data_IF_496052010815
#
_entry.id   IF_496052010815
#
_cell.length_a   1.000
_cell.length_b   1.000
_cell.length_c   1.000
_cell.angle_alpha   90.00
_cell.angle_beta   90.00
_cell.angle_gamma   90.00
#
_symmetry.space_group_name_H-M   'P 1'
#
loop_
_entity.id
_entity.type
_entity.pdbx_description
1 polymer ?
#
# COMPACT_ATOMS: atom_id res chain seq x y z
N UNK A 1 9.30 29.04 13.11
CA UNK A 1 8.85 28.59 14.40
C UNK A 1 9.58 27.91 15.18
N UNK A 2 10.57 28.38 16.12
CA UNK A 2 11.36 27.48 16.93
C UNK A 2 10.59 26.19 17.79
N UNK A 3 12.14 25.34 17.20
CA UNK A 3 11.86 23.45 17.73
C UNK A 3 11.97 24.24 19.57
N UNK A 4 10.95 22.61 19.82
CA UNK A 4 10.80 23.02 21.28
C UNK A 4 12.51 23.43 22.23
N UNK A 5 13.45 22.62 20.97
CA UNK A 5 14.53 22.11 21.70
C UNK A 5 14.84 23.25 21.61
N UNK A 6 15.05 24.80 20.64
CA UNK A 6 15.47 25.80 20.95
C UNK A 6 15.01 26.73 21.63
N UNK A 7 13.92 26.47 22.61
CA UNK A 7 12.99 27.55 23.02
C UNK A 7 13.28 26.92 24.48
N UNK A 8 14.16 25.63 25.04
CA UNK A 8 14.36 25.28 26.25
C UNK A 8 16.11 25.74 26.00
N UNK A 9 16.80 25.85 25.11
CA UNK A 9 17.87 26.33 25.10
C UNK A 9 17.70 27.88 25.50
N UNK A 10 16.78 28.95 25.26
CA UNK A 10 16.49 29.77 25.00
C UNK A 10 16.65 30.20 26.42
N UNK A 11 15.20 29.32 27.19
CA UNK A 11 15.30 29.38 28.70
C UNK A 11 16.03 29.19 29.56
N UNK A 12 16.73 28.08 29.23
CA UNK A 12 18.08 27.97 29.88
C UNK A 12 19.19 29.46 29.80
N UNK A 13 19.21 29.46 28.44
CA UNK A 13 20.58 31.00 28.75
C UNK A 13 19.72 31.92 28.94
N UNK A 14 18.42 32.21 29.47
CA UNK A 14 17.75 33.57 30.26
C UNK A 14 17.93 33.10 31.04
N UNK A 15 17.73 31.75 31.85
CA UNK A 15 18.14 31.91 33.43
C UNK A 15 20.04 32.12 33.47
N UNK A 16 20.31 31.76 32.96
CA UNK A 16 22.01 32.10 32.96
C UNK A 16 22.49 33.18 32.76
N UNK A 17 22.17 33.86 31.86
CA UNK A 17 22.18 35.42 31.88
C UNK A 17 21.28 36.36 33.25
N UNK A 18 20.67 35.71 34.17
CA UNK A 18 19.91 36.38 35.26
C UNK A 18 18.61 37.68 34.54
N UNK A 19 18.00 36.75 33.31
CA UNK A 19 17.13 37.09 33.32
C UNK A 19 15.52 36.32 32.87
N UNK A 20 15.72 35.57 33.83
CA UNK A 20 14.46 34.49 34.37
C UNK A 20 14.89 34.48 35.62
N UNK A 21 14.25 34.48 36.22
CA UNK A 21 14.20 34.43 38.14
C UNK A 21 13.85 32.65 38.12
N UNK A 22 14.56 31.83 39.66
CA UNK A 22 14.33 30.46 39.96
C UNK A 22 13.12 30.05 39.60
N UNK A 23 12.01 30.60 40.00
CA UNK A 23 10.51 30.81 39.55
C UNK A 23 10.32 30.78 38.46
N UNK A 24 10.30 31.56 37.76
CA UNK A 24 10.21 31.59 36.54
C UNK A 24 10.81 30.55 35.51
N UNK A 25 11.98 30.24 35.55
CA UNK A 25 12.73 29.41 34.83
C UNK A 25 11.83 27.50 35.38
N UNK A 26 11.65 27.62 36.13
CA UNK A 26 10.94 26.00 37.10
C UNK A 26 9.88 26.12 36.19
N UNK A 27 9.14 27.27 36.42
CA UNK A 27 7.72 27.02 35.52
C UNK A 27 7.52 27.14 33.67
N UNK A 28 8.85 27.65 33.04
CA UNK A 28 9.15 27.46 31.85
C UNK A 28 9.43 26.59 31.05
N UNK A 29 10.31 26.02 32.21
CA UNK A 29 11.55 24.48 31.99
C UNK A 29 10.07 23.62 32.10
N UNK A 30 9.18 23.49 32.77
CA UNK A 30 8.52 22.33 33.66
C UNK A 30 7.39 22.39 32.14
N UNK A 31 6.87 23.35 32.25
CA UNK A 31 5.83 23.61 30.98
C UNK A 31 6.39 23.60 29.75
N UNK A 32 7.34 23.57 29.45
CA UNK A 32 8.17 23.46 27.83
C UNK A 32 8.68 21.83 28.04
N UNK A 33 8.32 20.88 29.25
CA UNK A 33 9.22 19.68 29.02
C UNK A 33 8.70 18.79 27.56
N UNK A 34 9.49 18.10 26.88
CA UNK A 34 9.10 17.12 25.78
C UNK A 34 8.37 16.11 26.11
N UNK A 35 6.85 15.66 26.08
CA UNK A 35 6.42 14.44 26.13
C UNK A 35 7.40 13.49 25.77
N UNK A 36 8.05 13.02 24.16
CA UNK A 36 8.79 12.38 23.72
C UNK A 36 10.56 12.62 24.53
N UNK A 37 11.12 11.33 23.81
CA UNK A 37 12.29 11.52 24.23
C UNK A 37 13.00 12.36 23.53
N UNK A 38 13.95 13.20 23.77
CA UNK A 38 14.68 14.09 23.07
C UNK A 38 15.57 13.04 22.12
N UNK A 39 15.89 13.29 21.34
CA UNK A 39 16.78 12.13 20.46
C UNK A 39 17.83 13.77 19.86
N UNK A 40 18.77 13.37 20.17
CA UNK A 40 20.15 14.30 19.51
C UNK A 40 20.11 13.84 17.92
N UNK A 41 18.91 14.55 17.45
CA UNK A 41 19.23 13.95 15.75
C UNK A 41 20.07 14.88 14.97
N UNK A 42 20.47 16.14 15.53
CA UNK A 42 21.66 16.89 15.15
C UNK A 42 23.17 16.57 15.03
N UNK A 43 23.62 15.43 16.01
CA UNK A 43 24.39 14.42 15.84
C UNK A 43 25.05 13.76 14.58
N UNK A 44 23.96 13.77 13.98
CA UNK A 44 24.15 12.61 12.63
C UNK A 44 24.27 13.44 11.77
N UNK A 45 25.16 12.49 10.44
CA UNK A 45 25.17 13.06 9.12
C UNK A 45 23.98 13.15 8.62
N UNK A 46 23.48 14.77 7.52
CA UNK A 46 22.00 14.32 6.88
C UNK A 46 22.24 13.10 5.79
N UNK A 47 20.83 12.82 5.83
CA UNK A 47 20.57 11.36 4.51
C UNK A 47 21.30 11.99 3.45
N UNK A 48 21.96 10.96 2.64
CA UNK A 48 22.53 11.07 1.48
C UNK A 48 22.29 9.32 0.62
N UNK A 49 21.75 9.10 -0.13
CA UNK A 49 21.06 7.99 -0.84
C UNK A 49 22.75 7.28 -1.27
N UNK A 50 23.82 8.30 -1.96
CA UNK A 50 25.02 7.62 -2.33
C UNK A 50 25.69 6.87 -1.45
N UNK A 51 25.35 7.00 -0.02
CA UNK A 51 26.43 6.28 0.88
C UNK A 51 25.59 4.69 1.10
N UNK A 52 25.07 4.18 0.53
CA UNK A 52 24.15 3.04 0.56
C UNK A 52 24.36 2.23 -1.38
N UNK A 53 24.94 0.93 -1.03
CA UNK A 53 25.03 -0.14 -2.05
C UNK A 53 23.56 -0.89 -2.31
N UNK A 54 23.01 -1.48 -3.56
CA UNK A 54 21.97 -2.18 -4.02
C UNK A 54 21.78 -2.84 -3.10
N UNK A 55 22.51 -3.44 -2.31
CA UNK A 55 21.58 -4.59 -0.99
C UNK A 55 21.04 -3.93 0.31
N UNK A 56 21.78 -2.53 0.28
CA UNK A 56 21.53 -1.97 1.49
C UNK A 56 19.92 -1.18 1.23
N UNK A 57 19.81 -0.56 -0.16
CA UNK A 57 18.94 -0.12 -0.87
C UNK A 57 17.81 -0.75 -0.64
N UNK A 58 17.97 -2.23 -1.36
CA UNK A 58 17.24 -3.18 -1.41
C UNK A 58 16.58 -3.80 -0.08
N UNK A 59 17.53 -3.58 1.23
CA UNK A 59 17.02 -3.78 2.15
C UNK A 59 16.05 -2.87 3.19
N UNK A 60 16.50 -2.43 3.30
CA UNK A 60 15.88 -0.91 3.70
C UNK A 60 14.85 0.05 3.06
N UNK A 61 14.63 -0.36 1.90
CA UNK A 61 13.47 0.46 0.70
C UNK A 61 13.18 -0.50 0.00
N UNK A 62 13.09 -1.57 -0.31
CA UNK A 62 12.48 -2.63 -1.23
C UNK A 62 13.10 -2.11 -2.55
N UNK A 63 13.82 -1.33 -2.90
CA UNK A 63 14.29 -0.97 -4.50
C UNK A 63 15.50 -0.99 -4.43
N UNK A 64 16.07 -0.79 -5.46
CA UNK A 64 17.78 -0.96 -5.91
C UNK A 64 17.93 1.14 -6.06
N UNK A 65 19.31 1.10 -5.84
CA UNK A 65 19.69 2.56 -5.70
C UNK A 65 19.08 3.45 -7.14
N UNK A 66 19.66 2.84 -8.36
CA UNK A 66 19.02 3.74 -9.25
C UNK A 66 17.41 3.46 -9.81
N UNK A 67 16.77 2.58 -9.02
CA UNK A 67 15.33 2.29 -9.53
C UNK A 67 14.68 3.24 -8.09
N UNK A 68 15.48 3.59 -7.17
CA UNK A 68 14.98 4.54 -6.38
C UNK A 68 14.73 5.99 -6.87
N UNK A 69 15.80 6.23 -7.64
CA UNK A 69 15.44 7.65 -8.72
C UNK A 69 14.24 7.46 -9.82
N UNK A 70 14.54 6.92 -10.56
CA UNK A 70 13.33 6.01 -11.30
C UNK A 70 11.61 6.04 -10.55
N UNK A 71 11.64 5.46 -9.39
CA UNK A 71 10.42 5.41 -8.57
C UNK A 71 10.09 7.03 -8.46
N UNK A 72 10.96 7.60 -7.95
CA UNK A 72 11.04 9.22 -7.69
C UNK A 72 10.17 9.77 -8.75
N UNK A 73 11.05 9.86 -10.26
CA UNK A 73 10.79 10.59 -11.35
C UNK A 73 9.04 9.75 -11.57
N UNK A 74 9.10 8.66 -11.67
CA UNK A 74 7.57 7.93 -12.23
C UNK A 74 6.58 8.69 -11.20
N UNK A 75 6.99 8.13 -10.15
CA UNK A 75 5.93 9.10 -9.06
C UNK A 75 5.47 10.81 -9.04
N UNK A 76 6.47 11.15 -10.05
CA UNK A 76 5.96 12.95 -10.56
C UNK A 76 6.47 13.59 -8.92
N UNK A 77 7.51 12.71 -8.08
CA UNK A 77 8.08 13.65 -6.63
C UNK A 77 9.10 14.87 -6.95
N UNK A 78 8.27 16.12 -6.32
CA UNK A 78 9.38 17.08 -6.96
C UNK A 78 10.33 17.39 -6.24
N UNK A 79 12.08 17.91 -6.65
CA UNK A 79 13.01 17.75 -5.82
C UNK A 79 13.02 18.18 -4.72
N UNK A 80 12.26 19.32 -4.23
CA UNK A 80 11.66 19.53 -2.77
C UNK A 80 10.45 19.76 -2.40
N UNK A 81 10.14 19.00 -1.32
CA UNK A 81 8.73 19.30 -0.80
C UNK A 81 8.34 19.89 0.51
N UNK A 82 7.83 20.90 0.31
CA UNK A 82 6.74 21.28 1.33
C UNK A 82 6.44 21.10 1.76
N UNK A 83 6.22 20.72 3.43
CA UNK A 83 5.03 19.73 4.30
C UNK A 83 4.26 21.05 4.59
N UNK A 84 3.19 20.57 5.34
CA UNK A 84 2.07 21.64 5.84
C UNK A 84 2.38 22.66 6.92
N UNK A 85 3.58 21.80 8.04
CA UNK A 85 4.15 23.23 8.62
C UNK A 85 5.23 24.06 8.34
N UNK A 86 5.42 23.40 6.97
CA UNK A 86 6.91 24.42 6.42
C UNK A 86 8.16 24.10 6.29
N UNK A 87 8.11 22.79 6.50
CA UNK A 87 9.82 21.84 6.62
C UNK A 87 9.69 21.49 4.94
N UNK A 88 11.05 21.64 4.76
CA UNK A 88 11.71 21.26 3.25
C UNK A 88 12.43 19.98 3.44
N UNK A 89 12.09 19.41 2.47
CA UNK A 89 12.69 18.10 2.35
C UNK A 89 13.00 18.11 1.00
N UNK A 90 14.58 16.87 0.80
CA UNK A 90 14.54 16.75 -0.40
C UNK A 90 13.65 15.42 -1.29
N UNK A 91 13.28 15.39 -2.25
CA UNK A 91 12.35 14.43 -3.14
C UNK A 91 12.69 13.26 -3.17
N UNK A 92 13.94 12.94 -2.95
CA UNK A 92 14.48 11.67 -2.69
C UNK A 92 14.84 11.13 -1.16
N UNK A 93 15.00 11.73 -0.69
CA UNK A 93 15.00 11.99 1.06
C UNK A 93 13.69 11.00 1.36
N UNK A 94 12.74 12.03 1.02
CA UNK A 94 10.50 12.06 1.35
C UNK A 94 10.45 10.41 0.96
N UNK A 95 10.56 9.84 -0.32
CA UNK A 95 10.34 8.71 -0.57
C UNK A 95 11.41 7.25 0.04
N UNK A 96 12.33 7.74 0.39
CA UNK A 96 13.37 6.50 1.32
C UNK A 96 12.50 7.08 2.76
N UNK A 97 12.52 8.31 3.45
CA UNK A 97 10.87 7.78 4.70
C UNK A 97 9.79 6.74 4.31
N UNK A 98 9.41 7.37 3.31
CA UNK A 98 8.42 6.59 2.97
C UNK A 98 8.63 5.07 2.93
N UNK A 99 9.36 4.57 2.16
CA UNK A 99 9.56 3.32 1.84
C UNK A 99 9.99 2.58 2.99
N UNK A 100 10.98 3.19 3.51
CA UNK A 100 11.59 2.55 5.65
C UNK A 100 10.48 2.37 6.16
N UNK A 101 9.25 3.58 6.53
CA UNK A 101 7.94 2.84 6.96
C UNK A 101 7.07 1.92 6.32
N UNK A 102 7.42 1.40 5.43
CA UNK A 102 6.49 0.65 4.37
C UNK A 102 7.08 -0.72 4.60
N UNK A 103 8.24 -1.18 4.49
CA UNK A 103 9.10 -2.00 4.40
C UNK A 103 9.71 -2.89 5.32
N UNK A 104 9.79 -2.54 6.72
CA UNK A 104 9.27 -2.72 8.32
C UNK A 104 8.65 -2.15 8.91
N UNK A 105 7.71 -2.68 10.25
CA UNK A 105 7.32 -2.12 11.41
C UNK A 105 8.90 -1.97 12.28
N UNK A 106 8.83 0.07 12.24
CA UNK A 106 9.91 0.64 13.04
C UNK A 106 8.74 1.71 13.95
N UNK A 107 9.12 2.30 14.53
CA UNK A 107 9.07 3.63 15.75
C UNK A 107 9.75 4.88 14.31
N UNK A 108 9.61 6.13 14.66
CA UNK A 108 10.32 7.49 13.98
C UNK A 108 11.42 7.11 14.27
N UNK A 109 11.43 7.17 15.85
CA UNK A 109 12.62 7.10 17.04
C UNK A 109 14.38 6.43 15.90
N UNK A 110 13.54 5.63 15.67
CA UNK A 110 14.48 3.95 15.02
C UNK A 110 14.84 4.56 13.99
N UNK A 111 14.44 5.64 12.76
CA UNK A 111 14.85 6.08 11.58
C UNK A 111 15.64 7.65 12.25
N UNK A 112 15.59 8.27 12.95
CA UNK A 112 16.44 9.38 13.65
C UNK A 112 17.93 9.30 12.92
N UNK A 113 18.34 8.38 13.34
CA UNK A 113 19.75 8.06 13.18
C UNK A 113 20.38 8.19 11.54
N UNK A 114 19.55 7.01 10.98
CA UNK A 114 19.56 7.51 8.98
C UNK A 114 19.12 8.18 8.31
N UNK A 115 17.77 9.69 9.26
CA UNK A 115 17.57 10.61 8.32
C UNK A 115 18.58 11.86 8.80
N UNK A 116 18.52 11.96 9.75
CA UNK A 116 19.21 12.86 11.17
C UNK A 116 18.35 14.17 11.06
N UNK A 117 17.07 13.45 11.25
CA UNK A 117 15.92 14.12 11.37
C UNK A 117 15.10 13.87 12.66
N UNK A 118 13.96 15.24 13.32
CA UNK A 118 13.41 14.21 14.67
C UNK A 118 12.21 13.74 14.40
N UNK A 119 11.54 13.09 15.15
CA UNK A 119 10.55 12.60 15.20
C UNK A 119 9.19 13.00 14.58
N UNK A 120 8.83 14.43 15.21
CA UNK A 120 7.96 14.96 14.28
C UNK A 120 7.97 15.33 13.23
N UNK A 121 9.26 15.48 12.52
CA UNK A 121 9.56 15.66 10.62
C UNK A 121 9.71 14.69 10.18
N UNK A 122 9.89 13.54 10.73
CA UNK A 122 9.54 12.22 9.69
C UNK A 122 8.25 11.70 9.82
N UNK A 123 7.72 12.12 11.30
CA UNK A 123 6.30 11.96 11.03
C UNK A 123 5.62 12.70 10.07
N UNK A 124 5.44 13.80 10.06
CA UNK A 124 5.25 14.91 8.99
C UNK A 124 5.24 14.57 7.10
N UNK A 125 6.70 13.94 7.52
CA UNK A 125 7.06 13.76 5.85
C UNK A 125 6.32 12.04 5.42
N UNK A 126 6.97 11.40 6.18
CA UNK A 126 5.56 10.31 6.04
C UNK A 126 4.56 10.58 5.36
N UNK A 127 3.38 10.88 6.41
CA UNK A 127 2.16 11.61 6.46
C UNK A 127 1.68 12.08 5.24
N UNK A 128 2.70 13.10 4.81
CA UNK A 128 2.75 13.36 3.56
C UNK A 128 2.76 13.10 2.09
N UNK A 129 3.67 12.07 2.14
CA UNK A 129 4.50 11.05 1.15
C UNK A 129 3.28 10.24 0.75
N UNK A 130 2.64 9.45 2.12
CA UNK A 130 1.17 8.88 1.92
C UNK A 130 0.38 9.26 1.35
N UNK A 131 -0.18 10.61 1.60
CA UNK A 131 -1.18 11.63 1.42
C UNK A 131 -0.88 11.91 -0.74
N UNK A 132 0.21 11.88 -0.75
CA UNK A 132 0.74 12.95 -2.08
C UNK A 132 0.65 11.30 -3.25
N UNK A 133 1.34 10.17 -2.71
CA UNK A 133 1.29 9.21 -3.67
C UNK A 133 -0.78 8.34 -3.55
N UNK A 134 -1.21 8.65 -2.34
CA UNK A 134 -2.29 8.62 -2.71
C UNK A 134 -3.24 9.16 -3.54
N UNK A 135 -3.34 10.35 -2.98
CA UNK A 135 -4.36 11.33 -4.07
C UNK A 135 -3.90 11.86 -5.68
N UNK A 136 -2.43 11.78 -5.60
CA UNK A 136 -1.98 11.83 -7.31
C UNK A 136 -2.42 10.35 -7.87
N UNK A 137 -1.87 9.29 -7.23
CA UNK A 137 -1.59 7.92 -8.16
C UNK A 137 -2.61 6.78 -7.69
N UNK A 138 -3.98 7.03 -6.66
CA UNK A 138 -4.66 5.94 -6.38
C UNK A 138 -5.45 5.57 -7.58
N UNK A 139 -5.58 6.49 -8.97
CA UNK A 139 -6.41 6.30 -9.84
C UNK A 139 -5.90 4.77 -10.73
N UNK A 140 -4.66 4.60 -10.62
CA UNK A 140 -4.06 3.63 -10.98
C UNK A 140 -4.71 2.17 -10.30
N UNK A 141 -4.87 2.40 -9.33
CA UNK A 141 -5.87 0.98 -8.59
C UNK A 141 -7.13 1.32 -8.77
N UNK A 142 -7.86 1.80 -8.37
CA UNK A 142 -8.79 2.57 -8.60
C UNK A 142 -10.38 2.22 -9.97
N UNK A 143 -9.59 2.16 -11.13
CA UNK A 143 -10.37 1.78 -12.18
C UNK A 143 -9.80 0.92 -13.27
N UNK A 144 -10.12 -0.02 -14.28
CA UNK A 144 -9.98 -0.84 -15.18
C UNK A 144 -9.76 -0.62 -16.64
N UNK A 145 -9.83 1.32 -16.23
CA UNK A 145 -9.60 1.80 -17.91
C UNK A 145 -7.94 2.19 -18.02
N UNK A 146 -6.93 1.53 -17.95
CA UNK A 146 -5.55 0.94 -18.46
C UNK A 146 -5.43 0.94 -19.57
N UNK A 147 -4.12 0.90 -20.16
CA UNK A 147 -3.59 0.64 -21.15
C UNK A 147 -3.39 -0.64 -20.96
N UNK A 148 -3.14 -1.18 -20.18
CA UNK A 148 -2.21 -2.49 -19.86
C UNK A 148 -3.79 -3.42 -19.39
N UNK A 149 -5.02 -2.95 -19.59
CA UNK A 149 -6.26 -3.87 -19.37
C UNK A 149 -7.03 -3.47 -20.78
N UNK A 150 -6.83 -3.51 -21.96
CA UNK A 150 -7.00 -3.21 -22.88
C UNK A 150 -7.74 -4.74 -23.72
N UNK A 151 -8.54 -4.95 -24.52
CA UNK A 151 -9.08 -6.17 -24.62
C UNK A 151 -8.31 -7.26 -25.14
N UNK A 152 -7.25 -6.60 -25.75
CA UNK A 152 -6.14 -7.10 -26.74
C UNK A 152 -5.62 -8.11 -25.48
N UNK A 153 -5.28 -7.30 -24.16
CA UNK A 153 -4.04 -8.05 -22.82
C UNK A 153 -5.41 -8.60 -22.32
N UNK A 154 -6.46 -8.31 -22.25
CA UNK A 154 -7.51 -9.29 -21.49
C UNK A 154 -7.33 -10.94 -22.02
N UNK A 155 -7.65 -10.68 -23.38
CA UNK A 155 -7.55 -12.21 -24.29
C UNK A 155 -6.43 -12.74 -23.54
N UNK A 156 -5.04 -12.21 -24.33
CA UNK A 156 -3.61 -12.86 -23.79
C UNK A 156 -3.62 -13.31 -22.37
N UNK A 157 -3.83 -12.42 -21.40
CA UNK A 157 -4.23 -12.96 -19.74
C UNK A 157 -5.60 -14.07 -19.73
N UNK A 158 -6.53 -14.24 -20.19
CA UNK A 158 -7.53 -15.40 -20.34
C UNK A 158 -6.92 -16.66 -20.99
N UNK A 159 -6.57 -15.89 -21.81
CA UNK A 159 -5.58 -17.57 -22.89
C UNK A 159 -4.07 -17.99 -21.83
N UNK A 160 -3.23 -17.34 -21.16
CA UNK A 160 -2.75 -17.93 -20.34
C UNK A 160 -2.68 -18.41 -19.27
N UNK A 161 -3.87 -18.20 -17.94
CA UNK A 161 -4.58 -18.53 -17.58
C UNK A 161 -5.06 -19.64 -17.72
N UNK A 162 -5.87 -20.54 -19.07
CA UNK A 162 -6.51 -21.30 -19.25
C UNK A 162 -5.54 -22.45 -20.02
N UNK A 163 -4.02 -21.95 -20.55
CA UNK A 163 -3.02 -22.55 -20.86
C UNK A 163 -2.89 -23.58 -19.61
N UNK A 164 -2.63 -23.23 -18.11
CA UNK A 164 -1.72 -23.07 -17.13
C UNK A 164 -2.87 -24.17 -16.59
N UNK A 165 -4.53 -24.85 -17.39
CA UNK A 165 -5.13 -25.56 -16.76
C UNK A 165 -6.52 -25.29 -16.20
N UNK A 166 -6.99 -23.99 -16.22
CA UNK A 166 -7.77 -23.60 -15.49
C UNK A 166 -8.89 -23.71 -16.79
N UNK A 167 -10.65 -24.60 -16.25
CA UNK A 167 -11.40 -25.00 -16.90
C UNK A 167 -12.17 -23.50 -18.06
N UNK A 168 -12.34 -22.02 -17.25
CA UNK A 168 -12.28 -21.11 -18.06
C UNK A 168 -11.59 -20.91 -18.98
N UNK A 169 -11.98 -20.53 -20.13
CA UNK A 169 -11.62 -19.99 -21.40
C UNK A 169 -11.25 -18.56 -21.87
N UNK A 170 -12.17 -17.52 -20.86
CA UNK A 170 -12.19 -16.22 -20.52
C UNK A 170 -12.07 -15.58 -19.41
N UNK A 171 -11.55 -16.04 -18.70
CA UNK A 171 -10.98 -15.70 -17.18
C UNK A 171 -9.48 -15.20 -17.53
N UNK A 172 -9.59 -13.72 -17.14
CA UNK A 172 -8.36 -12.87 -17.08
C UNK A 172 -7.71 -12.72 -15.87
N UNK A 173 -8.57 -12.91 -14.50
CA UNK A 173 -8.15 -12.12 -13.66
C UNK A 173 -9.06 -12.84 -12.04
N UNK A 174 -8.40 -12.58 -11.00
CA UNK A 174 -9.35 -12.91 -9.53
C UNK A 174 -9.14 -12.02 -9.27
N UNK A 175 -10.24 -12.35 -8.01
CA UNK A 175 -10.92 -11.18 -7.56
C UNK A 175 -11.30 -11.80 -5.75
N UNK A 176 -10.26 -11.21 -4.76
CA UNK A 176 -10.83 -11.66 -3.68
C UNK A 176 -10.84 -10.58 -2.58
N UNK A 177 -11.70 -10.37 -1.56
CA UNK A 177 -11.23 -10.14 -0.35
C UNK A 177 -10.48 -9.91 0.60
N UNK A 178 -9.49 -8.97 0.84
CA UNK A 178 -8.57 -9.52 1.83
C UNK A 178 -9.26 -8.50 3.28
N UNK A 179 -8.61 -9.23 4.28
CA UNK A 179 -8.64 -8.70 6.02
C UNK A 179 -7.22 -7.92 6.65
N UNK A 180 -7.81 -7.10 6.98
CA UNK A 180 -6.56 -6.61 7.27
C UNK A 180 -6.58 -5.51 8.48
N UNK A 181 -5.95 -6.66 9.49
CA UNK A 181 -5.74 -5.92 11.36
C UNK A 181 -5.28 -5.44 11.86
N UNK A 182 -6.55 -4.41 12.34
CA UNK A 182 -5.82 -2.95 13.09
C UNK A 182 -5.79 -3.10 14.79
N UNK A 183 -4.97 -2.02 15.47
CA UNK A 183 -5.70 -2.11 16.88
C UNK A 183 -7.18 -1.90 17.34
N UNK A 184 -7.49 -2.70 18.61
CA UNK A 184 -9.02 -2.33 18.81
C UNK A 184 -9.03 -0.22 18.74
N UNK A 185 -10.01 -0.49 17.81
CA UNK A 185 -10.42 1.38 18.36
C UNK A 185 -10.92 1.77 19.28
N UNK A 186 -10.75 2.80 19.77
CA UNK A 186 -11.53 3.76 21.02
C UNK A 186 -12.83 3.79 20.46
N UNK A 187 -13.31 4.09 19.48
CA UNK A 187 -14.53 4.87 18.40
C UNK A 187 -14.75 3.42 16.83
N UNK A 188 -15.82 3.14 17.28
CA UNK A 188 -16.61 2.22 15.97
C UNK A 188 -16.07 0.87 16.11
N UNK A 189 -15.79 0.32 17.34
CA UNK A 189 -15.16 -0.79 17.88
C UNK A 189 -15.72 -2.37 17.03
N UNK A 190 -17.32 -2.20 17.24
CA UNK A 190 -17.96 -3.29 16.56
C UNK A 190 -18.16 -2.98 15.08
N UNK A 191 -18.42 -1.80 14.74
CA UNK A 191 -18.35 -1.75 13.01
C UNK A 191 -16.66 -2.42 12.23
N UNK A 192 -15.79 -2.25 13.03
CA UNK A 192 -14.33 -2.81 12.41
C UNK A 192 -14.10 -4.40 12.89
N UNK A 193 -14.72 -4.71 14.06
CA UNK A 193 -14.96 -6.10 14.24
C UNK A 193 -15.50 -7.30 13.32
N UNK A 194 -14.44 -8.13 13.21
CA UNK A 194 -14.40 -9.47 11.89
C UNK A 194 -14.74 -10.17 13.20
N UNK A 195 -15.90 -10.71 12.67
CA UNK A 195 -16.31 -12.00 13.18
C UNK A 195 -16.08 -13.03 13.12
N UNK A 196 -15.59 -13.50 11.77
CA UNK A 196 -14.93 -14.64 11.02
C UNK A 196 -13.12 -14.96 11.37
N UNK A 197 -12.97 -13.81 11.27
CA UNK A 197 -11.48 -13.64 11.73
C UNK A 197 -10.98 -13.71 13.15
N UNK A 198 -12.32 -12.92 13.89
CA UNK A 198 -11.91 -12.61 15.51
C UNK A 198 -11.24 -11.74 15.86
N UNK A 199 -10.88 -10.21 14.80
CA UNK A 199 -10.11 -9.59 14.87
C UNK A 199 -11.19 -8.03 14.55
N UNK A 200 -10.28 -7.42 15.33
CA UNK A 200 -10.60 -5.67 14.81
C UNK A 200 -9.86 -5.52 12.99
N UNK A 201 -10.54 -5.62 12.38
CA UNK A 201 -9.97 -4.85 10.44
C UNK A 201 -11.08 -3.95 9.65
N UNK A 202 -9.67 -3.79 8.94
CA UNK A 202 -10.34 -2.90 7.85
C UNK A 202 -10.47 -3.98 6.71
N UNK A 203 -11.63 -4.04 5.72
CA UNK A 203 -11.67 -5.14 4.36
C UNK A 203 -11.04 -3.99 2.85
N UNK A 204 -11.11 -4.76 2.54
CA UNK A 204 -10.81 -4.37 1.09
C UNK A 204 -11.24 -5.44 0.06
N UNK A 205 -11.01 -5.01 -1.27
CA UNK A 205 -11.57 -5.57 -2.06
C UNK A 205 -10.28 -5.72 -3.28
N UNK A 206 -9.83 -6.90 -3.79
CA UNK A 206 -8.66 -6.87 -5.18
C UNK A 206 -9.03 -7.56 -6.44
N UNK A 207 -8.81 -7.25 -7.29
CA UNK A 207 -8.54 -8.03 -8.74
C UNK A 207 -6.99 -8.08 -8.92
N UNK A 208 -6.96 -9.08 -8.92
CA UNK A 208 -5.37 -9.24 -9.77
C UNK A 208 -5.58 -9.84 -11.20
N UNK A 209 -4.41 -9.85 -12.01
CA UNK A 209 -4.61 -9.88 -13.59
C UNK A 209 -3.43 -10.66 -13.36
N UNK A 210 -3.35 -11.73 -14.24
CA UNK A 210 -2.61 -13.08 -14.74
C UNK A 210 -0.78 -12.05 -14.88
N UNK A 211 -0.30 -11.10 -15.17
CA UNK A 211 0.46 -10.27 -14.89
C UNK A 211 1.01 -10.06 -13.36
N UNK A 212 0.22 -10.54 -13.10
CA UNK A 212 0.59 -10.14 -11.42
C UNK A 212 0.78 -8.90 -10.54
N UNK A 213 0.02 -8.17 -11.81
CA UNK A 213 -0.52 -7.06 -11.40
C UNK A 213 -1.30 -6.21 -10.03
N UNK A 214 -1.98 -5.66 -9.64
CA UNK A 214 -3.56 -4.91 -9.20
C UNK A 214 -4.05 -4.48 -9.92
N UNK A 215 -5.11 -4.97 -10.31
CA UNK A 215 -5.86 -4.56 -11.40
C UNK A 215 -7.07 -3.09 -10.62
N UNK A 216 -7.31 -3.83 -9.64
CA UNK A 216 -8.51 -2.85 -8.78
C UNK A 216 -7.87 -3.40 -7.43
N UNK A 217 -8.25 -2.16 -6.83
CA UNK A 217 -8.04 -2.17 -5.01
C UNK A 217 -8.80 -1.08 -4.34
N UNK A 218 -10.01 -1.34 -3.70
CA UNK A 218 -11.46 -0.84 -3.40
C UNK A 218 -10.65 -1.19 -1.59
N UNK A 219 -11.93 -0.05 -0.72
CA UNK A 219 -11.46 0.10 0.47
C UNK A 219 -11.51 1.56 0.83
N UNK A 220 -10.82 1.57 2.58
CA UNK A 220 -11.52 0.29 3.36
C UNK A 220 -12.81 0.68 3.07
N UNK A 221 -13.07 -0.67 3.94
CA UNK A 221 -14.39 -0.73 4.59
C UNK A 221 -14.59 -1.85 5.74
N UNK A 222 -16.04 -1.36 6.62
CA UNK A 222 -15.49 -1.82 8.04
C UNK A 222 -15.64 -3.55 7.85
N UNK A 223 -14.94 -3.77 8.93
CA UNK A 223 -14.08 -5.35 8.91
C UNK A 223 -15.54 -6.27 9.18
N UNK A 224 -16.97 -5.50 9.72
CA UNK A 224 -18.21 -6.41 9.92
C UNK A 224 -18.50 -6.93 8.43
N UNK A 225 -18.37 -5.76 7.32
CA UNK A 225 -19.08 -6.13 6.23
C UNK A 225 -18.45 -7.25 5.21
N UNK A 226 -19.64 -7.64 4.79
CA UNK A 226 -19.32 -9.65 4.14
C UNK A 226 -18.67 -8.72 2.46
N UNK A 227 -17.93 -9.73 1.97
CA UNK A 227 -17.35 -9.42 0.51
C UNK A 227 -18.64 -8.70 -0.61
N UNK A 228 -19.29 -9.45 -0.62
CA UNK A 228 -20.98 -8.55 -1.77
C UNK A 228 -21.31 -7.33 -1.41
N UNK A 229 -20.95 -7.04 0.01
CA UNK A 229 -20.94 -5.90 0.62
C UNK A 229 -20.06 -4.72 -0.52
N UNK A 230 -18.51 -5.00 0.04
CA UNK A 230 -17.47 -4.63 -1.26
C UNK A 230 -17.50 -4.81 -2.50
N UNK A 231 -17.75 -5.74 -3.07
CA UNK A 231 -18.44 -5.92 -4.35
C UNK A 231 -19.31 -4.45 -5.14
N UNK A 232 -20.51 -4.53 -4.00
CA UNK A 232 -21.59 -3.69 -4.50
C UNK A 232 -20.64 -1.93 -4.21
N UNK A 233 -20.38 -1.58 -3.04
CA UNK A 233 -20.21 -0.50 -3.08
C UNK A 233 -18.58 -0.28 -4.14
N UNK A 234 -17.67 -0.95 -4.36
CA UNK A 234 -16.90 -0.58 -5.37
C UNK A 234 -16.85 -0.45 -6.61
N UNK A 235 -18.54 -0.57 -6.96
CA UNK A 235 -18.70 -0.07 -8.35
C UNK A 235 -17.61 -1.38 -9.68
N UNK A 236 -17.09 -2.73 -9.10
CA UNK A 236 -16.72 -2.79 -10.37
C UNK A 236 -17.02 -3.80 -10.96
N UNK A 237 -18.64 -4.26 -10.95
CA UNK A 237 -19.60 -4.79 -11.76
C UNK A 237 -19.92 -3.95 -12.88
N UNK A 238 -19.55 -2.57 -12.71
CA UNK A 238 -20.28 -1.96 -13.72
C UNK A 238 -19.05 -1.45 -15.07
N UNK A 239 -17.93 -1.65 -13.66
CA UNK A 239 -16.41 -1.14 -14.67
C UNK A 239 -16.22 -2.71 -15.64
N UNK A 240 -16.62 -3.74 -15.29
CA UNK A 240 -16.20 -4.66 -15.61
C UNK A 240 -17.44 -4.88 -16.97
N UNK A 241 -18.84 -4.72 -16.98
CA UNK A 241 -19.40 -4.81 -17.37
C UNK A 241 -19.59 -3.48 -19.37
N UNK A 242 -18.75 -2.77 -18.74
CA UNK A 242 -18.07 -1.91 -19.74
C UNK A 242 -16.92 -1.85 -20.61
N UNK A 243 -15.77 -3.04 -20.12
CA UNK A 243 -14.62 -2.94 -20.32
C UNK A 243 -14.08 -4.44 -20.06
N UNK A 244 -14.76 -5.77 -20.23
CA UNK A 244 -14.36 -6.91 -19.78
C UNK A 244 -14.85 -7.91 -21.05
N UNK A 245 -14.22 -7.32 -22.15
CA UNK A 245 -14.61 -8.17 -23.39
C UNK A 245 -13.23 -7.98 -24.50
N UNK A 246 -13.35 -9.48 -25.04
CA UNK A 246 -12.59 -9.85 -26.02
C UNK A 246 -12.38 -8.81 -27.15
N UNK A 247 -11.81 -8.61 -28.34
CA UNK A 247 -11.29 -7.82 -29.49
C UNK A 247 -12.93 -8.32 -30.48
N UNK A 248 -13.56 -9.22 -30.47
CA UNK A 248 -14.81 -9.44 -31.01
C UNK A 248 -15.83 -9.30 -30.48
N UNK A 249 -15.71 -8.48 -29.22
CA UNK A 249 -17.06 -8.28 -28.09
C UNK A 249 -17.85 -9.43 -27.36
N UNK A 250 -17.23 -10.36 -27.05
CA UNK A 250 -17.69 -11.67 -26.31
C UNK A 250 -17.29 -11.11 -24.92
N UNK A 251 -18.07 -11.36 -23.39
CA UNK A 251 -17.59 -11.32 -22.60
C UNK A 251 -16.25 -12.21 -21.94
N UNK A 252 -15.37 -11.36 -21.31
CA UNK A 252 -14.26 -12.27 -20.67
C UNK A 252 -14.69 -11.55 -19.06
N UNK A 253 -14.32 -12.46 -18.25
CA UNK A 253 -14.66 -12.75 -16.70
C UNK A 253 -13.59 -12.89 -16.13
N UNK A 254 -13.50 -12.38 -14.83
CA UNK A 254 -13.07 -12.57 -13.85
C UNK A 254 -13.24 -13.86 -12.52
N UNK A 255 -12.14 -14.43 -11.71
CA UNK A 255 -13.29 -15.32 -10.83
C UNK A 255 -12.91 -15.58 -9.45
N UNK A 256 -14.17 -15.41 -8.69
CA UNK A 256 -14.18 -15.16 -7.31
C UNK A 256 -13.72 -15.69 -6.53
N UNK A 257 -14.03 -15.92 -5.28
CA UNK A 257 -14.39 -16.57 -4.00
C UNK A 257 -15.91 -17.22 -4.66
N UNK A 258 -16.34 -18.52 -3.55
CA UNK A 258 -17.87 -18.88 -3.31
C UNK A 258 -18.42 -17.54 -2.77
N UNK A 259 -18.10 -16.28 -1.83
CA UNK A 259 -18.82 -15.45 -1.45
C UNK A 259 -19.69 -14.75 -2.49
N UNK A 260 -18.94 -14.46 -3.91
CA UNK A 260 -18.96 -13.87 -4.62
C UNK A 260 -20.59 -13.98 -5.55
N UNK A 261 -21.79 -13.33 -5.60
CA UNK A 261 -22.60 -13.56 -7.07
C UNK A 261 -22.07 -14.05 -8.02
N UNK A 262 -22.36 -14.79 -9.01
CA UNK A 262 -22.25 -15.20 -10.30
C UNK A 262 -23.07 -14.27 -11.09
N UNK A 263 -22.35 -13.76 -12.26
CA UNK A 263 -22.67 -12.60 -13.52
C UNK A 263 -21.23 -13.53 -14.48
N UNK A 264 -22.14 -12.52 -15.93
CA UNK A 264 -21.23 -12.74 -16.99
C UNK A 264 -20.01 -12.66 -16.84
N UNK A 265 -19.58 -11.80 -16.26
CA UNK A 265 -18.23 -11.39 -16.13
C UNK A 265 -17.67 -11.37 -14.66
N UNK A 266 -17.98 -12.27 -14.00
CA UNK A 266 -17.25 -12.67 -12.63
C UNK A 266 -17.83 -13.98 -12.31
N UNK A 267 -17.55 -15.00 -12.19
CA UNK A 267 -17.43 -16.61 -12.19
C UNK A 267 -16.71 -16.79 -11.31
N UNK A 268 -17.48 -17.97 -10.27
CA UNK A 268 -16.77 -18.74 -9.19
C UNK A 268 -17.42 -20.07 -9.51
N UNK A 269 -16.83 -20.43 -8.02
CA UNK A 269 -16.90 -22.15 -8.02
C UNK A 269 -18.46 -22.85 -8.13
N UNK A 270 -18.79 -23.76 -8.32
CA UNK A 270 -20.05 -24.52 -8.04
C UNK A 270 -19.94 -25.00 -6.68
N UNK A 271 -21.14 -24.92 -6.08
CA UNK A 271 -21.56 -25.15 -4.69
C UNK A 271 -22.73 -26.33 -4.41
N UNK A 272 -22.59 -27.36 -3.59
CA UNK A 272 -23.58 -27.98 -3.18
C UNK A 272 -23.81 -29.07 -3.86
N UNK A 273 -23.58 -30.32 -3.57
CA UNK A 273 -23.85 -31.32 -4.18
C UNK A 273 -23.34 -31.94 -5.73
N UNK A 274 -22.27 -31.79 -5.77
CA UNK A 274 -20.76 -31.03 -6.80
C UNK A 274 -21.25 -32.95 -7.34
N UNK A 275 -21.14 -33.02 -8.53
CA UNK A 275 -20.88 -34.05 -9.80
C UNK A 275 -19.06 -33.77 -9.87
N UNK A 276 -18.93 -35.10 -10.27
CA UNK A 276 -17.53 -35.60 -10.72
C UNK A 276 -16.78 -34.26 -11.50
N UNK A 277 -17.68 -33.80 -12.72
CA UNK A 277 -17.14 -32.94 -13.29
C UNK A 277 -17.39 -31.67 -12.65
N UNK A 278 -18.02 -30.94 -12.06
CA UNK A 278 -17.77 -29.88 -11.46
C UNK A 278 -16.95 -29.69 -10.05
N UNK A 279 -16.47 -30.63 -9.22
CA UNK A 279 -15.16 -31.05 -8.89
C UNK A 279 -14.05 -30.66 -9.22
N UNK A 280 -14.15 -31.74 -10.62
CA UNK A 280 -12.83 -31.42 -11.56
C UNK A 280 -12.92 -29.76 -12.07
N UNK A 281 -13.69 -29.26 -12.62
CA UNK A 281 -14.07 -27.72 -12.69
C UNK A 281 -13.59 -26.92 -11.36
N UNK A 282 -13.94 -27.34 -10.48
CA UNK A 282 -13.60 -26.15 -9.15
C UNK A 282 -11.98 -26.71 -8.52
N UNK A 283 -11.75 -27.92 -8.93
CA UNK A 283 -10.35 -28.20 -8.79
C UNK A 283 -9.43 -27.11 -9.41
N UNK A 284 -9.41 -27.07 -10.60
CA UNK A 284 -8.75 -26.95 -12.00
C UNK A 284 -8.82 -24.96 -12.10
N UNK A 285 -9.93 -24.65 -11.22
CA UNK A 285 -9.79 -23.16 -11.21
C UNK A 285 -9.15 -22.58 -9.93
N UNK A 286 -9.46 -23.43 -8.94
CA UNK A 286 -8.76 -23.61 -7.51
C UNK A 286 -7.37 -23.85 -7.49
N UNK A 287 -6.99 -24.25 -8.11
CA UNK A 287 -5.36 -24.64 -8.91
C UNK A 287 -4.72 -23.16 -8.97
N UNK A 288 -5.45 -22.22 -10.54
CA UNK A 288 -4.70 -21.36 -10.58
C UNK A 288 -4.89 -20.36 -9.94
N UNK A 289 -6.43 -19.92 -9.53
CA UNK A 289 -6.58 -18.84 -8.50
C UNK A 289 -6.00 -18.46 -7.36
N UNK A 290 -4.87 -19.54 -6.93
CA UNK A 290 -4.06 -19.52 -5.55
C UNK A 290 -2.82 -17.87 -6.03
N UNK A 291 -3.13 -18.22 -7.34
CA UNK A 291 -1.96 -16.77 -7.89
C UNK A 291 -2.61 -15.39 -6.99
N UNK A 292 -3.91 -15.32 -6.93
CA UNK A 292 -4.51 -13.83 -6.12
C UNK A 292 -3.73 -13.79 -4.67
N UNK A 293 -3.57 -15.20 -4.03
CA UNK A 293 -2.80 -15.14 -2.46
C UNK A 293 -1.36 -14.95 -2.79
N UNK A 294 -0.86 -14.81 -3.55
CA UNK A 294 0.68 -14.38 -3.79
C UNK A 294 0.64 -13.06 -4.36
N UNK A 295 -0.37 -12.36 -5.18
CA UNK A 295 0.09 -11.27 -5.15
C UNK A 295 -0.47 -10.68 -3.98
N UNK A 296 -1.24 -10.78 -3.01
CA UNK A 296 -1.61 -10.29 -1.52
C UNK A 296 -0.79 -10.93 -0.26
N UNK A 297 0.17 -11.65 -0.72
CA UNK A 297 1.97 -11.86 -0.28
C UNK A 297 2.57 -11.27 -0.50
N UNK A 298 2.76 -11.00 -1.78
CA UNK A 298 3.84 -9.94 -2.00
C UNK A 298 3.69 -8.54 -1.41
N UNK A 299 2.38 -8.12 -1.40
CA UNK A 299 2.54 -6.74 -0.84
C UNK A 299 2.47 -6.88 0.54
N UNK A 300 2.36 -7.26 1.11
CA UNK A 300 2.55 -7.78 2.68
C UNK A 300 3.55 -7.98 3.28
N UNK A 301 4.91 -9.01 1.93
CA UNK A 301 6.15 -9.18 1.61
C UNK A 301 7.25 -7.87 1.58
N UNK A 302 6.95 -7.50 0.30
CA UNK A 302 7.65 -6.08 0.10
C UNK A 302 6.82 -5.10 1.56
N UNK A 303 5.48 -4.93 1.90
CA UNK A 303 5.15 -3.63 2.97
C UNK A 303 4.96 -4.01 4.37
N UNK A 304 5.67 -5.03 4.58
CA UNK A 304 5.27 -5.42 5.80
C UNK A 304 4.43 -4.44 7.38
N UNK A 305 4.95 -3.23 7.02
CA UNK A 305 4.53 -2.53 8.04
C UNK A 305 2.76 -2.25 7.65
N UNK A 306 2.35 -3.11 6.52
CA UNK A 306 0.46 -2.42 6.26
C UNK A 306 0.49 -3.86 7.38
N UNK A 307 0.83 -4.64 7.61
CA UNK A 307 0.31 -5.93 8.16
C UNK A 307 0.51 -6.20 9.82
N UNK A 308 1.27 -5.21 10.07
CA UNK A 308 1.58 -5.08 11.96
C UNK A 308 0.71 -3.83 12.66
N UNK A 309 -0.44 -4.96 12.80
CA UNK A 309 -1.91 -4.59 13.51
C UNK A 309 -1.30 -3.40 14.63
N UNK A 310 -0.33 -3.52 15.76
CA UNK A 310 -0.37 -2.43 16.78
C UNK A 310 0.18 -1.26 15.95
N UNK A 311 0.73 -0.93 14.29
CA UNK A 311 1.13 0.08 14.37
C UNK A 311 -0.49 0.93 13.27
N UNK A 312 -1.49 -0.16 13.14
CA UNK A 312 -2.92 0.37 13.24
C UNK A 312 -3.40 0.79 13.51
N UNK A 313 -3.30 2.04 14.47
CA UNK A 313 -4.65 2.60 15.22
C UNK A 313 -5.20 3.74 14.24
N UNK A 314 -6.66 3.71 13.77
CA UNK A 314 -8.01 4.24 13.52
C UNK A 314 -7.54 5.88 14.44
N UNK A 315 -7.89 6.86 13.59
CA UNK A 315 -7.24 8.62 14.23
C UNK A 315 -6.43 9.04 14.45
N UNK A 316 -5.34 7.98 14.69
CA UNK A 316 -3.86 8.31 14.60
C UNK A 316 -2.62 7.55 13.39
N UNK A 317 -3.31 6.90 12.42
CA UNK A 317 -2.74 6.39 11.44
C UNK A 317 -3.70 6.39 10.18
N UNK A 318 -3.09 7.09 9.22
CA UNK A 318 -3.86 6.62 7.44
C UNK A 318 -3.95 5.15 7.29
N UNK A 319 -4.32 4.49 8.35
CA UNK A 319 -4.29 3.30 7.73
C UNK A 319 -5.09 2.50 6.38
N UNK A 320 -6.42 2.85 6.25
CA UNK A 320 -6.86 2.89 4.67
C UNK A 320 -5.40 3.38 3.94
N UNK A 321 -5.24 4.28 3.39
CA UNK A 321 -4.50 4.99 2.70
C UNK A 321 -2.96 4.10 2.20
N UNK A 322 -2.79 3.69 3.51
CA UNK A 322 -1.44 3.13 3.51
C UNK A 322 -1.71 1.97 2.46
N UNK A 323 -2.50 1.34 3.10
CA UNK A 323 -2.83 -0.16 2.15
C UNK A 323 -2.83 -0.03 0.77
N UNK A 324 -3.87 0.74 0.34
CA UNK A 324 -4.14 1.68 -1.41
C UNK A 324 -2.41 1.80 -1.87
N UNK A 325 -1.60 2.95 -0.83
CA UNK A 325 -0.42 3.54 -1.52
C UNK A 325 0.56 1.47 -1.20
N UNK A 326 0.55 1.03 -0.92
CA UNK A 326 1.48 -0.65 -0.47
C UNK A 326 1.09 -1.47 -2.28
N UNK A 327 -0.49 -1.05 -2.78
CA UNK A 327 -0.87 -2.14 -3.92
C UNK A 327 -0.38 -0.96 -4.87
N UNK A 328 0.02 0.50 -4.87
CA UNK A 328 0.57 1.06 -6.14
C UNK A 328 1.62 0.85 -6.22
N UNK A 329 2.73 0.81 -4.73
CA UNK A 329 4.36 0.71 -4.71
C UNK A 329 4.81 -1.02 -4.86
N UNK A 330 3.64 -1.72 -4.72
CA UNK A 330 3.62 -3.40 -5.01
C UNK A 330 3.42 -3.58 -6.72
N UNK A 331 2.73 -2.51 -7.38
CA UNK A 331 2.57 -2.82 -8.68
C UNK A 331 3.84 -1.86 -9.48
N UNK A 332 4.63 -0.92 -8.59
CA UNK A 332 5.92 -0.55 -9.34
C UNK A 332 7.13 -1.52 -9.19
N UNK A 333 7.01 -2.39 -7.61
CA UNK A 333 7.84 -3.49 -7.57
C UNK A 333 8.03 -4.62 -8.70
N UNK A 334 7.08 -5.29 -8.94
CA UNK A 334 6.77 -6.21 -9.68
C UNK A 334 7.22 -5.75 -11.05
N UNK A 335 6.88 -3.87 -11.46
CA UNK A 335 7.32 -3.80 -12.40
C UNK A 335 8.59 -3.80 -12.71
N UNK A 336 9.31 -3.65 -11.69
CA UNK A 336 11.03 -3.38 -11.69
C UNK A 336 11.85 -5.01 -11.96
N UNK A 337 10.94 -6.00 -10.97
CA UNK A 337 11.37 -7.07 -10.75
C UNK A 337 11.08 -8.34 -10.86
N UNK A 338 9.64 -8.09 -11.01
CA UNK A 338 8.58 -8.91 -11.85
C UNK A 338 7.94 -10.18 -9.87
N UNK A 339 7.29 -10.53 -10.28
CA UNK A 339 6.88 -11.38 -9.05
C UNK A 339 6.40 -13.20 -9.57
N UNK A 340 6.09 -13.74 -8.70
CA UNK A 340 5.57 -15.28 -8.47
C UNK A 340 4.89 -15.27 -9.53
N UNK A 341 3.48 -14.40 -10.11
CA UNK A 341 2.35 -14.89 -10.66
C UNK A 341 2.71 -14.29 -11.95
N UNK A 342 3.59 -13.25 -12.12
CA UNK A 342 3.85 -12.98 -13.83
C UNK A 342 4.40 -13.93 -14.32
N UNK A 343 5.35 -15.01 -13.88
CA UNK A 343 6.41 -15.99 -14.36
C UNK A 343 5.65 -17.42 -13.81
N UNK A 344 4.69 -17.62 -12.79
CA UNK A 344 4.00 -18.74 -13.33
C UNK A 344 2.75 -18.30 -14.76
N UNK A 345 2.29 -17.32 -15.27
CA UNK A 345 1.77 -17.34 -16.20
C UNK A 345 2.32 -16.71 -17.76
N UNK A 346 3.94 -16.91 -17.02
CA UNK A 346 4.78 -16.24 -18.54
C UNK A 346 3.89 -15.42 -19.31
N UNK A 347 4.47 -14.09 -18.09
CA UNK A 347 3.34 -12.97 -18.73
C UNK A 347 3.54 -11.85 -18.39
N UNK A 348 4.98 -11.00 -19.08
CA UNK A 348 5.85 -9.87 -18.57
C UNK A 348 4.98 -8.49 -18.48
N UNK A 349 4.79 -8.08 -17.54
CA UNK A 349 4.05 -6.61 -16.87
C UNK A 349 4.94 -5.56 -18.31
N UNK A 350 4.24 -4.70 -18.67
CA UNK A 350 4.96 -3.52 -19.54
C UNK A 350 5.48 -2.08 -19.06
N UNK A 351 6.69 -1.47 -18.64
CA UNK A 351 7.03 -0.73 -17.90
C UNK A 351 6.57 0.01 -16.64
N UNK A 352 7.19 0.76 -16.07
CA UNK A 352 7.44 1.80 -15.04
C UNK A 352 7.05 2.59 -15.53
N UNK A 353 7.44 3.21 -16.74
CA UNK A 353 7.24 4.30 -16.77
C UNK A 353 5.65 4.57 -17.74
N UNK A 354 5.12 3.55 -18.25
CA UNK A 354 4.02 3.53 -19.01
C UNK A 354 2.76 3.29 -18.21
N UNK A 355 3.62 2.49 -16.90
CA UNK A 355 2.31 2.06 -15.67
C UNK A 355 1.81 3.71 -15.28
N UNK A 356 2.55 4.39 -15.00
CA UNK A 356 2.52 5.78 -14.65
C UNK A 356 2.18 7.33 -15.21
N UNK A 357 2.52 7.15 -16.61
CA UNK A 357 1.49 7.61 -17.81
C UNK A 357 0.08 7.99 -17.61
N UNK A 358 -0.54 9.05 -17.51
CA UNK A 358 -1.83 9.80 -16.68
C UNK A 358 -2.77 9.12 -18.05
#
# INVERSE_FOLDING_TARGET
MANLHRVREAITLGYLTDLLDDDEFMLLYDNNKPSNPEFQYYVYDPFDLEDYNDDECNAYFRFKKDDLYRLKDALQIPERIKCTNGYRVQGLEAICILLSRFAYPCRYGDMVKTFARDVPQLCTISTHMINFVYSEHSYLVETLNRFWLSSEHLMRYASAIHAKGAALKNCWGFVDGTVRPICRPKEYQRLCYNGHKRVHALKYQSVTAANGLVANLFGPIEGRRHDCFLLRESGLLTELEHRSYDTLGNTLCIYGDPAYPLRAHLQGPFKCNLTNDQKLYNHSMSSVRVSVEWVFGDMINFFKSTDFKKNKKMGLSACGKMYIVSGILTNAHTWLYGNSTSQFFDLEPPTLEQYFQR
#
